data_IF_757053961757
#
_entry.id   IF_757053961757
#
_cell.length_a   1.000
_cell.length_b   1.000
_cell.length_c   1.000
_cell.angle_alpha   90.00
_cell.angle_beta   90.00
_cell.angle_gamma   90.00
#
_symmetry.space_group_name_H-M   'P 1'
#
loop_
_entity.id
_entity.type
_entity.pdbx_description
1 polymer ?
#
# COMPACT_ATOMS: atom_id res chain seq x y z
N UNK A 1 9.56 1.28 -26.84
CA UNK A 1 9.31 2.78 -25.78
C UNK A 1 10.64 2.12 -24.70
N UNK A 2 11.51 3.64 -24.35
CA UNK A 2 12.58 3.58 -23.62
C UNK A 2 11.71 3.66 -22.05
N UNK A 3 12.32 3.29 -21.07
CA UNK A 3 11.56 3.85 -19.74
C UNK A 3 10.96 5.19 -19.46
N UNK A 4 11.90 5.98 -20.28
CA UNK A 4 11.20 7.18 -19.76
C UNK A 4 10.07 7.58 -20.80
N UNK A 5 9.93 7.25 -21.72
CA UNK A 5 8.83 7.58 -22.94
C UNK A 5 7.44 6.71 -21.91
N UNK A 6 8.00 5.56 -21.31
CA UNK A 6 7.08 4.97 -20.32
C UNK A 6 6.47 5.61 -19.48
N UNK A 7 7.06 6.36 -18.37
CA UNK A 7 7.14 6.85 -17.11
C UNK A 7 6.15 8.30 -17.68
N UNK A 8 6.15 8.90 -18.92
CA UNK A 8 5.56 10.27 -19.51
C UNK A 8 4.52 9.88 -19.33
N UNK A 9 4.27 8.68 -20.57
CA UNK A 9 2.57 8.00 -20.99
C UNK A 9 2.11 7.79 -20.00
N UNK A 10 2.63 7.34 -18.78
CA UNK A 10 2.16 6.66 -17.88
C UNK A 10 1.31 7.74 -16.96
N UNK A 11 2.15 8.75 -16.59
CA UNK A 11 1.68 9.84 -15.53
C UNK A 11 0.40 10.75 -16.77
N UNK A 12 0.97 10.60 -17.51
CA UNK A 12 -0.17 11.58 -18.86
C UNK A 12 -1.49 10.85 -17.94
N UNK A 13 -1.56 10.08 -18.45
CA UNK A 13 -3.31 8.81 -18.06
C UNK A 13 -3.35 8.92 -16.82
N UNK A 14 -2.33 8.06 -15.72
CA UNK A 14 -2.93 7.77 -14.09
C UNK A 14 -2.66 9.07 -13.28
N UNK A 15 -1.35 10.13 -14.18
CA UNK A 15 -1.39 11.37 -13.05
C UNK A 15 -0.31 10.70 -11.73
N UNK A 16 0.06 10.10 -11.61
CA UNK A 16 0.48 9.04 -10.98
C UNK A 16 1.93 8.95 -11.17
N UNK A 17 3.14 8.52 -10.76
CA UNK A 17 3.91 7.41 -11.39
C UNK A 17 4.00 6.05 -11.37
N UNK A 18 4.17 5.36 -11.93
CA UNK A 18 4.52 4.40 -12.11
C UNK A 18 4.45 3.29 -10.76
N UNK A 19 5.61 3.30 -9.70
CA UNK A 19 6.49 3.29 -9.06
C UNK A 19 4.90 3.65 -8.08
N UNK A 20 4.46 4.72 -7.57
CA UNK A 20 3.14 5.29 -6.91
C UNK A 20 2.35 3.74 -7.28
N UNK A 21 2.28 3.59 -8.30
CA UNK A 21 0.77 3.21 -8.55
C UNK A 21 1.19 1.53 -8.54
N UNK A 22 2.32 1.04 -8.45
CA UNK A 22 2.26 -0.24 -7.81
C UNK A 22 2.17 -0.03 -6.34
N UNK A 23 2.82 0.48 -5.61
CA UNK A 23 3.04 0.77 -4.19
C UNK A 23 1.61 0.91 -3.89
N UNK A 24 0.22 1.51 -4.28
CA UNK A 24 -0.58 1.46 -4.26
C UNK A 24 -1.79 0.04 -4.53
N UNK A 25 -1.17 -0.31 -5.33
CA UNK A 25 -1.97 -1.73 -5.10
C UNK A 25 -1.23 -2.83 -4.63
N UNK A 26 -0.21 -2.37 -3.61
CA UNK A 26 0.67 -3.30 -3.04
C UNK A 26 -0.25 -2.83 -1.37
N UNK A 27 -0.32 -1.50 -1.51
CA UNK A 27 -1.28 -1.43 -0.27
C UNK A 27 -3.09 -1.59 -0.38
N UNK A 28 -3.52 -1.82 -1.40
CA UNK A 28 -4.20 -2.66 -1.64
C UNK A 28 -4.33 -3.96 -0.91
N UNK A 29 -3.35 -4.51 -1.71
CA UNK A 29 -3.48 -6.06 -0.79
C UNK A 29 -2.86 -5.96 0.63
N UNK A 30 -2.16 -5.10 1.25
CA UNK A 30 -2.14 -4.72 2.55
C UNK A 30 -3.44 -4.66 3.33
N UNK A 31 -4.14 -3.97 2.76
CA UNK A 31 -5.45 -3.64 3.15
C UNK A 31 -6.12 -4.98 3.31
N UNK A 32 -6.27 -5.84 2.11
CA UNK A 32 -7.37 -7.02 2.33
C UNK A 32 -6.21 -7.84 3.35
N UNK A 33 -5.17 -8.31 3.36
CA UNK A 33 -4.28 -9.44 4.40
C UNK A 33 -5.16 -8.57 5.87
N UNK A 34 -4.90 -7.62 6.48
CA UNK A 34 -4.99 -7.03 7.38
C UNK A 34 -6.47 -7.32 7.93
N UNK A 35 -7.51 -7.32 6.71
CA UNK A 35 -8.93 -7.89 7.36
C UNK A 35 -9.26 -8.81 7.10
N UNK A 36 -8.49 -9.90 5.93
CA UNK A 36 -8.80 -11.34 5.75
C UNK A 36 -7.88 -12.62 6.15
N UNK A 37 -6.59 -11.98 7.32
CA UNK A 37 -5.32 -12.88 7.74
C UNK A 37 -5.35 -12.38 8.93
N UNK A 38 -5.18 -13.56 10.01
CA UNK A 38 -4.32 -13.61 11.01
C UNK A 38 -3.06 -12.69 11.62
N UNK A 39 -2.35 -12.73 9.85
CA UNK A 39 -0.69 -12.53 9.73
C UNK A 39 -0.62 -11.18 10.67
N UNK A 40 0.86 -11.67 11.11
CA UNK A 40 1.56 -9.98 11.54
C UNK A 40 1.35 -8.93 10.81
N UNK A 41 2.02 -7.36 11.03
CA UNK A 41 2.55 -6.58 10.39
C UNK A 41 3.70 -7.10 9.63
N UNK A 42 4.62 -7.52 10.29
CA UNK A 42 5.82 -7.81 9.39
C UNK A 42 5.50 -8.70 8.28
N UNK A 43 4.41 -9.96 8.43
CA UNK A 43 4.73 -10.85 7.24
C UNK A 43 3.61 -10.43 6.14
N UNK A 44 2.75 -9.20 6.65
CA UNK A 44 2.03 -8.57 5.74
C UNK A 44 3.14 -7.60 4.70
N UNK A 45 3.54 -6.76 5.45
CA UNK A 45 4.78 -6.17 4.84
C UNK A 45 6.24 -6.64 4.00
N UNK A 46 5.93 -7.82 3.96
CA UNK A 46 6.92 -8.74 3.31
C UNK A 46 5.90 -9.29 2.12
N UNK A 47 5.12 -9.80 2.14
CA UNK A 47 3.83 -10.55 1.25
C UNK A 47 3.34 -9.58 0.27
N UNK A 48 3.32 -8.17 1.06
CA UNK A 48 2.94 -6.78 0.13
C UNK A 48 4.38 -7.06 -0.91
N UNK A 49 5.56 -7.32 -0.51
CA UNK A 49 6.87 -6.70 -1.32
C UNK A 49 7.36 -5.56 -0.67
N UNK A 50 7.24 -5.88 -0.12
CA UNK A 50 8.36 -4.16 0.74
C UNK A 50 9.45 -5.12 1.79
N UNK A 51 10.50 -4.53 1.61
CA UNK A 51 11.73 -4.78 2.51
C UNK A 51 12.05 -3.92 3.79
N UNK A 52 11.25 -3.09 4.29
CA UNK A 52 11.22 -2.48 5.59
C UNK A 52 9.83 -2.21 5.47
N UNK A 53 9.66 -3.03 6.81
CA UNK A 53 8.21 -2.63 8.03
C UNK A 53 7.89 -0.81 8.07
N UNK A 54 9.12 -0.43 8.64
CA UNK A 54 9.60 1.25 8.92
C UNK A 54 9.12 2.20 7.67
N UNK A 55 9.30 1.47 6.95
CA UNK A 55 8.86 2.33 5.43
C UNK A 55 7.62 2.21 4.71
N UNK A 56 6.74 0.95 4.87
CA UNK A 56 5.78 0.01 4.92
C UNK A 56 4.68 1.35 5.92
N UNK A 57 4.91 1.15 7.23
CA UNK A 57 4.49 1.92 8.05
C UNK A 57 4.05 3.55 7.80
N UNK A 58 5.18 4.16 7.77
CA UNK A 58 5.09 5.36 7.06
C UNK A 58 4.41 5.49 6.06
N UNK A 59 4.40 5.01 5.00
CA UNK A 59 3.93 5.37 3.44
C UNK A 59 2.33 4.36 3.90
N UNK A 60 1.92 3.81 4.35
CA UNK A 60 0.80 3.14 4.32
C UNK A 60 0.20 4.37 5.66
N UNK A 61 0.68 4.39 6.82
CA UNK A 61 -0.24 5.80 7.56
C UNK A 61 -0.54 7.22 6.54
N UNK A 62 0.33 7.53 5.47
CA UNK A 62 0.21 8.55 5.42
C UNK A 62 -0.93 8.31 4.22
N UNK A 63 -1.17 7.65 3.35
CA UNK A 63 -2.06 7.11 2.64
C UNK A 63 -3.45 6.79 3.41
N UNK A 64 -3.90 6.05 4.06
CA UNK A 64 -5.03 5.43 5.12
C UNK A 64 -5.10 6.47 6.63
N UNK A 65 -4.07 7.15 6.97
CA UNK A 65 -4.29 8.01 7.81
C UNK A 65 -4.06 7.24 9.62
N UNK A 66 -3.95 6.48 9.34
CA UNK A 66 -3.97 5.18 10.10
C UNK A 66 -2.51 4.15 9.83
N UNK A 67 -1.78 3.48 11.03
CA UNK A 67 -1.28 2.76 10.79
C UNK A 67 -1.96 1.25 10.67
N UNK A 68 -0.91 0.22 10.00
CA UNK A 68 -2.01 -1.56 9.66
C UNK A 68 -2.15 -1.99 10.78
N UNK A 69 -1.47 -1.41 12.21
CA UNK A 69 -1.62 -2.47 13.41
C UNK A 69 -2.71 -1.66 14.36
N UNK A 70 -2.95 -0.29 13.70
CA UNK A 70 -4.16 0.95 14.06
C UNK A 70 -5.27 -0.03 13.67
N UNK A 71 -5.15 -0.34 12.41
CA UNK A 71 -6.50 -0.85 11.20
C UNK A 71 -6.58 -2.55 11.97
N UNK A 72 -5.64 -3.34 12.10
CA UNK A 72 -5.83 -3.90 12.49
C UNK A 72 -6.39 -4.95 13.86
N UNK A 73 -6.33 -3.70 14.62
CA UNK A 73 -6.92 -3.67 16.05
C UNK A 73 -8.37 -2.80 16.11
N UNK A 74 -8.61 -2.08 14.85
CA UNK A 74 -10.09 -1.58 14.69
C UNK A 74 -10.40 -2.79 13.99
N UNK A 75 -11.60 -3.49 14.59
CA UNK A 75 -12.07 -4.29 14.29
C UNK A 75 -13.71 -3.56 13.80
N UNK A 76 -13.73 -2.46 14.01
CA UNK A 76 -14.93 -1.78 13.51
C UNK A 76 -14.76 -1.16 11.75
N UNK A 77 -15.27 -2.25 11.41
CA UNK A 77 -16.07 -2.19 9.40
C UNK A 77 -16.12 -0.59 9.69
N UNK A 78 -16.14 0.09 8.64
CA UNK A 78 -16.58 1.04 7.93
C UNK A 78 -16.06 2.41 8.72
N UNK A 79 -15.01 2.81 7.44
CA UNK A 79 -14.46 4.50 7.13
C UNK A 79 -13.20 4.13 6.55
N UNK A 80 -13.12 4.15 5.45
CA UNK A 80 -11.94 4.33 4.59
C UNK A 80 -12.39 5.19 3.93
N UNK A 81 -12.26 6.19 3.62
CA UNK A 81 -12.15 6.64 2.75
C UNK A 81 -12.42 6.82 1.05
#
# INVERSE_FOLDING_TARGET
MDMSGFSRKFKTLFKISPKEWIDNKRFDLALYLIKNSDKNINQICLECGFSSPAWFIARFKKKFNLTPNELKKSNNLYNLP
#
